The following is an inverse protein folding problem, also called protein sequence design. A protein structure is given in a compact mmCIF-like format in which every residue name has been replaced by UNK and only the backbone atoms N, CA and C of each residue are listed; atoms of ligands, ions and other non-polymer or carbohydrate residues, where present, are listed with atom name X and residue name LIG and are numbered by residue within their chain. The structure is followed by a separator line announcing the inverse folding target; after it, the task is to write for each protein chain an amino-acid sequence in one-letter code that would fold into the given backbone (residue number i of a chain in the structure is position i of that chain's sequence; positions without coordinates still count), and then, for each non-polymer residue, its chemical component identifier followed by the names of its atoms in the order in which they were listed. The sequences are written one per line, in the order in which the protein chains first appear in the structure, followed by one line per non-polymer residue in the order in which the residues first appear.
data_IF_362411792788
#
_entry.id   IF_362411792788
#
_cell.length_a   1.000
_cell.length_b   1.000
_cell.length_c   1.000
_cell.angle_alpha   90.00
_cell.angle_beta   90.00
_cell.angle_gamma   90.00
#
_symmetry.space_group_name_H-M   'P 1'
#
loop_
_entity.id
_entity.type
_entity.pdbx_description
1 polymer ?
#
# COMPACT_ATOMS: atom_id res chain seq x y z
N UNK A 1 7.36 7.59 -43.48
CA UNK A 1 6.96 7.88 -42.27
C UNK A 1 5.52 7.85 -41.61
N UNK A 2 5.11 6.61 -41.32
CA UNK A 2 3.78 6.40 -41.04
C UNK A 2 2.88 6.32 -39.81
N UNK A 3 2.02 6.95 -39.51
CA UNK A 3 1.50 7.56 -38.36
C UNK A 3 0.82 6.28 -37.25
N UNK A 4 2.05 6.65 -36.13
CA UNK A 4 1.65 5.90 -35.07
C UNK A 4 1.29 6.18 -33.73
N UNK A 5 0.79 7.59 -33.84
CA UNK A 5 0.48 8.34 -32.47
C UNK A 5 -1.05 8.06 -32.04
N UNK A 6 -2.23 7.55 -32.56
CA UNK A 6 -3.43 7.37 -31.94
C UNK A 6 -4.00 6.28 -31.46
N UNK A 7 -2.85 5.52 -31.73
CA UNK A 7 -2.62 3.63 -30.45
C UNK A 7 -2.07 4.17 -29.08
N UNK A 8 -1.24 5.22 -29.18
CA UNK A 8 -0.31 5.53 -27.98
C UNK A 8 -0.91 6.37 -26.87
N UNK A 9 -1.99 7.07 -27.70
CA UNK A 9 -2.50 8.16 -26.85
C UNK A 9 -4.06 7.92 -26.17
N UNK A 10 -4.67 6.53 -26.81
CA UNK A 10 -5.61 5.45 -26.16
C UNK A 10 -5.24 4.92 -25.19
N UNK A 11 -3.96 4.35 -25.20
CA UNK A 11 -3.23 3.44 -24.04
C UNK A 11 -3.42 4.21 -22.97
N UNK A 12 -2.46 5.21 -23.18
CA UNK A 12 -1.94 6.38 -22.21
C UNK A 12 -3.71 7.04 -21.57
N UNK A 13 -4.74 7.19 -21.92
CA UNK A 13 -5.71 7.48 -21.61
C UNK A 13 -6.45 6.45 -21.15
N UNK A 14 -6.41 5.06 -21.58
CA UNK A 14 -7.08 4.06 -20.56
C UNK A 14 -5.95 4.12 -19.60
N UNK A 15 -4.76 3.68 -19.41
CA UNK A 15 -4.02 4.00 -17.80
C UNK A 15 -4.22 4.76 -17.01
N UNK A 16 -4.36 6.00 -17.45
CA UNK A 16 -4.92 7.26 -16.88
C UNK A 16 -6.43 6.44 -15.89
N UNK A 17 -7.31 6.07 -16.85
CA UNK A 17 -8.41 6.00 -16.13
C UNK A 17 -8.69 5.16 -14.94
N UNK A 18 -7.57 3.56 -15.30
CA UNK A 18 -7.67 2.62 -14.76
C UNK A 18 -6.96 3.03 -13.01
N UNK A 19 -5.69 3.83 -13.59
CA UNK A 19 -5.45 4.57 -12.15
C UNK A 19 -6.23 5.54 -11.31
N UNK A 20 -6.91 6.53 -12.34
CA UNK A 20 -7.93 7.19 -11.19
C UNK A 20 -8.97 6.82 -10.66
N UNK A 21 -9.95 5.10 -11.69
CA UNK A 21 -10.63 3.91 -10.53
C UNK A 21 -10.23 3.57 -9.44
N UNK A 22 -8.64 3.00 -9.54
CA UNK A 22 -7.56 2.35 -8.65
C UNK A 22 -7.70 3.27 -7.12
N UNK A 23 -7.60 4.94 -7.46
CA UNK A 23 -6.98 5.55 -6.61
C UNK A 23 -8.53 5.80 -5.83
N UNK A 24 -10.02 6.29 -6.28
CA UNK A 24 -11.19 5.90 -5.63
C UNK A 24 -11.54 5.09 -5.13
N UNK A 25 -11.53 3.66 -4.99
CA UNK A 25 -11.67 2.72 -4.75
C UNK A 25 -10.50 2.55 -3.69
N UNK A 26 -9.41 2.56 -3.66
CA UNK A 26 -8.56 2.34 -2.48
C UNK A 26 -8.99 3.83 -1.29
N UNK A 27 -9.31 4.82 -1.55
CA UNK A 27 -9.65 5.72 -1.00
C UNK A 27 -10.64 5.18 0.41
N UNK A 28 -12.13 4.32 -0.77
CA UNK A 28 -12.93 3.98 -0.10
C UNK A 28 -12.58 2.86 1.02
N UNK A 29 -11.66 1.77 0.42
CA UNK A 29 -11.29 1.18 1.01
C UNK A 29 -10.24 1.56 2.53
N UNK A 30 -9.70 2.41 2.50
CA UNK A 30 -8.81 2.74 3.67
C UNK A 30 -9.79 3.54 4.84
N UNK A 31 -10.78 4.32 3.85
CA UNK A 31 -12.44 4.79 5.06
C UNK A 31 -12.82 4.06 5.28
N UNK A 32 -13.22 3.13 4.78
CA UNK A 32 -14.19 2.02 5.38
C UNK A 32 -13.39 0.82 5.82
N UNK A 33 -12.19 0.67 5.99
CA UNK A 33 -11.31 -0.12 6.93
C UNK A 33 -11.63 -1.75 5.86
N UNK A 34 -11.91 -1.49 4.67
CA UNK A 34 -12.29 -2.93 4.26
C UNK A 34 -11.76 -3.22 2.90
N UNK A 35 -11.66 -4.23 2.49
CA UNK A 35 -11.07 -5.07 1.25
C UNK A 35 -12.45 -4.70 0.12
N UNK A 36 -13.80 -5.04 0.51
CA UNK A 36 -14.50 -4.75 -0.25
C UNK A 36 -14.70 -4.27 -1.91
N UNK A 37 -14.69 -2.57 -1.69
CA UNK A 37 -14.58 -2.17 -2.96
C UNK A 37 -13.51 -2.44 -3.87
N UNK A 38 -12.54 -3.37 -3.45
CA UNK A 38 -11.72 -3.60 -4.57
C UNK A 38 -12.12 -4.85 -5.03
N UNK A 39 -12.61 -5.67 -4.22
CA UNK A 39 -13.42 -7.11 -4.70
C UNK A 39 -14.35 -6.65 -5.69
N UNK A 40 -14.95 -5.99 -5.71
CA UNK A 40 -16.39 -5.85 -6.72
C UNK A 40 -15.18 -5.21 -8.11
N UNK A 41 -14.39 -4.26 -7.64
CA UNK A 41 -13.72 -4.07 -9.04
C UNK A 41 -13.56 -5.03 -9.72
N UNK A 42 -13.11 -5.86 -8.93
CA UNK A 42 -11.71 -6.73 -9.78
C UNK A 42 -13.07 -8.23 -10.09
N UNK A 43 -13.85 -8.30 -9.31
CA UNK A 43 -14.71 -9.45 -10.11
C UNK A 43 -15.42 -9.21 -11.86
N UNK A 44 -15.59 -8.01 -12.34
CA UNK A 44 -15.88 -7.47 -13.43
C UNK A 44 -14.47 -7.94 -14.28
N UNK A 45 -13.36 -7.24 -13.92
CA UNK A 45 -12.13 -7.53 -14.82
C UNK A 45 -11.75 -9.38 -14.24
N UNK A 46 -12.30 -9.88 -13.82
CA UNK A 46 -11.71 -11.65 -13.42
C UNK A 46 -12.80 -12.10 -14.78
N UNK A 47 -13.75 -11.45 -14.81
CA UNK A 47 -15.32 -11.94 -15.98
C UNK A 47 -14.55 -11.48 -17.18
N UNK A 48 -14.10 -10.34 -17.42
CA UNK A 48 -13.53 -10.11 -18.90
C UNK A 48 -12.16 -11.02 -19.16
N UNK A 49 -11.59 -11.64 -18.02
CA UNK A 49 -10.68 -12.51 -18.65
C UNK A 49 -9.22 -11.62 -18.92
N UNK A 50 -8.36 -12.38 -19.76
CA UNK A 50 -7.07 -12.28 -19.83
C UNK A 50 -6.88 -10.45 -20.05
N UNK A 51 -8.04 -9.74 -21.14
CA UNK A 51 -7.90 -8.66 -21.92
C UNK A 51 -7.97 -7.36 -20.56
N UNK A 52 -7.92 -7.84 -19.58
CA UNK A 52 -8.43 -7.21 -18.14
C UNK A 52 -6.78 -6.98 -17.73
N UNK A 53 -5.65 -7.60 -18.01
CA UNK A 53 -4.45 -8.10 -17.62
C UNK A 53 -3.27 -6.46 -17.42
N UNK A 54 -3.79 -5.97 -18.20
CA UNK A 54 -3.52 -4.31 -17.92
C UNK A 54 -3.77 -3.19 -17.00
N UNK A 55 -5.22 -3.42 -17.16
CA UNK A 55 -6.27 -2.56 -15.83
C UNK A 55 -5.53 -3.35 -14.61
N UNK A 56 -5.21 -4.44 -13.94
CA UNK A 56 -5.22 -5.08 -13.17
C UNK A 56 -3.87 -4.38 -12.58
N UNK A 57 -2.89 -4.33 -13.15
CA UNK A 57 -1.39 -4.18 -13.30
C UNK A 57 -1.47 -3.06 -12.72
N UNK A 58 -2.14 -1.74 -13.32
CA UNK A 58 -2.00 -0.23 -13.36
C UNK A 58 -2.85 -0.35 -12.08
N UNK A 59 -4.05 -0.71 -11.28
CA UNK A 59 -4.70 -1.12 -9.83
C UNK A 59 -3.20 -1.42 -9.01
N UNK A 60 -2.91 -2.54 -9.58
CA UNK A 60 -1.67 -2.93 -8.44
C UNK A 60 -0.59 -1.75 -8.66
N UNK A 61 -0.01 -1.55 -9.35
CA UNK A 61 0.49 -0.45 -9.09
C UNK A 61 0.76 1.03 -8.61
N UNK A 62 -1.16 1.26 -8.33
CA UNK A 62 -1.76 2.77 -7.60
C UNK A 62 -1.51 2.36 -6.07
N UNK A 63 -1.88 0.18 -5.56
CA UNK A 63 -1.86 0.08 -4.61
C UNK A 63 -0.68 0.24 -3.74
N UNK A 64 0.58 -0.35 -4.82
CA UNK A 64 1.64 -0.81 -3.95
C UNK A 64 2.24 1.19 -3.99
N UNK A 65 2.15 2.29 -4.73
CA UNK A 65 2.73 3.17 -4.51
C UNK A 65 1.71 3.69 -3.49
N UNK A 66 0.19 3.94 -3.21
CA UNK A 66 -0.42 3.97 -1.67
C UNK A 66 0.32 3.35 -0.81
N UNK A 67 0.27 2.59 -0.84
CA UNK A 67 1.44 1.63 0.64
C UNK A 67 2.56 2.24 0.81
N UNK A 68 3.57 2.37 -0.02
CA UNK A 68 4.85 3.17 0.06
C UNK A 68 4.53 4.76 0.50
N UNK A 69 3.60 5.37 0.09
CA UNK A 69 3.15 6.61 1.03
C UNK A 69 2.90 6.52 2.03
N UNK A 70 1.78 5.42 2.50
CA UNK A 70 1.73 5.06 4.34
C UNK A 70 2.93 4.55 4.67
N UNK A 71 4.07 4.21 4.99
CA UNK A 71 5.01 3.87 5.20
C UNK A 71 5.62 5.20 5.00
N UNK A 72 5.99 6.17 4.16
CA UNK A 72 6.41 7.09 4.70
C UNK A 72 5.95 7.96 5.51
N UNK A 73 4.25 8.07 5.19
CA UNK A 73 3.93 8.91 6.25
C UNK A 73 4.09 8.47 7.68
N UNK A 74 4.54 7.03 7.64
CA UNK A 74 4.16 6.50 9.24
C UNK A 74 6.03 6.53 9.76
N UNK A 75 6.88 6.42 8.70
CA UNK A 75 8.50 7.03 8.95
C UNK A 75 8.51 8.33 9.41
N UNK A 76 7.80 9.35 9.24
CA UNK A 76 7.37 10.88 9.46
C UNK A 76 6.80 10.99 10.80
N UNK A 77 5.89 10.38 10.67
CA UNK A 77 5.16 10.45 12.33
C UNK A 77 6.50 9.93 13.30
N UNK A 78 7.21 8.61 13.16
CA UNK A 78 7.82 8.70 14.43
C UNK A 78 9.09 9.37 14.62
N UNK A 79 9.56 9.46 13.27
CA UNK A 79 10.74 11.02 13.27
C UNK A 79 10.21 12.03 14.44
N UNK A 80 9.03 12.64 13.76
CA UNK A 80 8.27 13.40 14.12
C UNK A 80 8.26 13.00 15.97
N UNK A 81 7.85 12.17 16.44
CA UNK A 81 7.83 12.08 17.74
C UNK A 81 9.29 11.68 18.37
N UNK A 82 10.39 11.59 17.79
CA UNK A 82 11.48 11.47 18.64
C UNK A 82 12.38 12.96 18.04
N UNK A 83 12.00 13.80 17.57
CA UNK A 83 12.12 15.19 17.02
C UNK A 83 11.41 15.88 18.74
N UNK A 84 10.12 15.54 18.73
CA UNK A 84 9.43 16.24 19.82
C UNK A 84 9.72 15.80 21.33
N UNK A 85 9.99 14.32 21.43
CA UNK A 85 10.71 13.57 22.73
C UNK A 85 11.95 14.69 23.24
N UNK A 86 12.85 14.56 21.97
CA UNK A 86 14.28 14.83 22.18
C UNK A 86 13.80 16.88 23.06
N UNK A 87 12.57 17.25 22.44
CA UNK A 87 12.53 18.83 22.89
C UNK A 87 12.10 18.49 24.10
N UNK A 88 11.63 17.50 24.40
CA UNK A 88 11.63 17.05 26.23
C UNK A 88 12.49 17.22 27.29
N UNK A 89 13.80 16.99 26.43
CA UNK A 89 14.89 16.54 26.99
C UNK A 89 14.88 14.89 26.72
N UNK A 90 14.46 14.21 26.42
CA UNK A 90 14.68 13.00 26.22
C UNK A 90 15.52 12.28 25.15
N UNK A 91 16.08 11.91 25.61
CA UNK A 91 17.60 11.40 24.71
C UNK A 91 17.44 10.06 24.22
N UNK A 92 16.77 9.43 22.92
CA UNK A 92 16.15 8.05 22.21
C UNK A 92 17.52 7.90 21.53
N UNK A 93 19.04 8.47 21.43
CA UNK A 93 19.88 8.03 20.08
C UNK A 93 20.80 6.34 20.91
N UNK A 94 20.41 6.27 21.99
CA UNK A 94 21.03 5.21 22.47
C UNK A 94 19.65 3.51 22.65
N UNK A 95 18.42 3.94 21.68
CA UNK A 95 17.40 2.49 22.12
C UNK A 95 17.09 2.21 20.51
N UNK A 96 17.66 2.69 19.58
CA UNK A 96 18.21 2.34 18.32
C UNK A 96 17.27 2.49 17.16
N UNK A 97 16.88 2.10 16.26
CA UNK A 97 16.33 2.44 14.94
C UNK A 97 14.65 2.47 15.44
N UNK A 98 14.01 3.22 14.42
CA UNK A 98 12.82 3.82 14.45
C UNK A 98 11.73 2.63 14.88
N UNK A 99 12.17 1.33 14.43
CA UNK A 99 11.11 0.19 15.27
C UNK A 99 10.89 0.09 16.61
N UNK A 100 11.98 0.39 17.83
CA UNK A 100 11.69 0.66 18.82
C UNK A 100 10.96 1.27 19.22
N UNK A 101 10.48 2.81 18.97
CA UNK A 101 9.47 3.80 19.32
C UNK A 101 8.59 3.58 18.61
N UNK A 102 8.39 2.63 17.91
CA UNK A 102 7.15 1.93 17.39
C UNK A 102 6.65 1.08 18.60
N UNK A 103 7.50 0.58 19.51
CA UNK A 103 7.21 -0.60 20.45
C UNK A 103 7.33 0.03 22.09
N UNK A 104 7.86 0.94 22.55
CA UNK A 104 8.04 2.21 23.20
C UNK A 104 6.47 1.86 23.85
N UNK A 105 6.15 1.57 24.94
CA UNK A 105 4.90 1.63 25.49
C UNK A 105 5.29 2.80 27.18
N UNK A 106 3.97 2.99 27.56
CA UNK A 106 4.08 4.35 28.78
C UNK A 106 4.74 4.13 29.51
N UNK A 107 5.20 2.72 30.21
CA UNK A 107 5.85 2.54 31.26
C UNK A 107 7.04 2.52 30.95
N UNK A 108 7.98 2.15 29.80
CA UNK A 108 9.34 2.04 29.49
C UNK A 108 9.80 3.47 29.41
N UNK A 109 8.34 4.50 28.79
CA UNK A 109 8.69 5.99 28.91
C UNK A 109 9.04 6.74 30.03
N UNK A 110 8.19 6.11 30.86
CA UNK A 110 8.42 6.41 32.18
C UNK A 110 9.87 6.27 33.34
N UNK A 111 10.38 4.84 32.91
CA UNK A 111 11.70 4.45 32.98
C UNK A 111 12.70 4.89 32.62
N UNK A 112 12.38 5.89 31.18
CA UNK A 112 13.27 6.59 30.58
C UNK A 112 13.55 7.74 31.49
N UNK A 113 12.25 8.61 31.57
CA UNK A 113 12.19 10.06 32.00
C UNK A 113 12.93 9.85 33.66
N UNK A 114 12.74 8.61 34.10
CA UNK A 114 13.55 8.59 35.71
C UNK A 114 14.62 8.22 35.23
N UNK A 115 15.58 7.57 34.47
CA UNK A 115 16.78 7.47 34.02
C UNK A 115 17.57 8.98 33.86
N UNK A 116 16.78 9.95 33.07
CA UNK A 116 17.22 10.72 32.47
C UNK A 116 16.80 12.18 33.17
N UNK A 117 16.65 11.77 34.78
CA UNK A 117 16.03 13.00 35.83
C UNK A 117 15.47 13.89 35.39
N UNK A 118 14.43 13.83 33.91
CA UNK A 118 13.34 14.80 33.83
C UNK A 118 12.48 14.32 35.10
N UNK A 119 12.43 16.16 35.96
CA UNK A 119 11.82 15.66 37.49
C UNK A 119 10.26 17.09 36.93
N UNK A 120 10.71 17.66 35.61
CA UNK A 120 9.27 19.23 35.17
C UNK A 120 8.42 18.16 34.94
N UNK A 121 7.07 18.05 35.76
CA UNK A 121 5.78 17.43 35.78
C UNK A 121 5.47 17.92 34.60
N UNK A 122 5.03 19.51 33.60
CA UNK A 122 5.13 19.45 32.54
C UNK A 122 5.22 18.80 31.17
N UNK A 123 6.74 18.60 31.22
CA UNK A 123 7.49 17.91 30.60
C UNK A 123 6.77 16.34 30.19
N UNK A 124 7.11 15.87 31.85
CA UNK A 124 6.67 14.50 31.75
C UNK A 124 5.44 14.22 31.27
N UNK A 125 4.05 15.22 31.48
CA UNK A 125 3.03 14.78 31.04
C UNK A 125 2.81 14.90 29.78
N UNK A 126 3.66 15.69 29.13
CA UNK A 126 4.07 16.57 28.01
C UNK A 126 4.19 15.55 26.56
N UNK A 127 5.37 14.76 27.31
CA UNK A 127 6.14 13.29 26.71
C UNK A 127 5.00 12.27 26.60
N UNK A 128 4.22 11.81 27.47
CA UNK A 128 3.00 10.86 27.73
C UNK A 128 2.24 11.33 26.81
N UNK A 129 1.91 12.32 26.85
CA UNK A 129 0.40 12.87 25.65
C UNK A 129 0.63 12.78 24.55
N UNK A 130 1.93 12.99 23.76
CA UNK A 130 3.03 13.24 22.55
C UNK A 130 2.69 11.43 22.09
N UNK A 131 3.23 10.75 22.89
CA UNK A 131 3.44 9.30 22.99
C UNK A 131 2.29 9.01 22.90
N UNK A 132 1.31 8.92 23.41
CA UNK A 132 -0.21 8.60 23.44
C UNK A 132 -0.91 9.15 22.01
N UNK A 133 -0.68 10.17 21.42
CA UNK A 133 -1.39 10.89 20.53
C UNK A 133 -0.50 10.20 18.92
N UNK A 134 0.60 10.05 18.90
CA UNK A 134 1.18 9.21 18.20
C UNK A 134 1.13 8.04 17.94
N UNK A 135 0.60 7.12 19.06
CA UNK A 135 0.72 5.57 19.16
C UNK A 135 -0.79 5.31 18.39
N UNK A 136 -1.97 5.97 18.50
CA UNK A 136 -3.30 6.07 17.87
C UNK A 136 -2.88 6.21 16.40
N UNK A 137 -1.97 7.58 15.97
CA UNK A 137 -2.16 7.30 14.70
C UNK A 137 -1.08 6.29 13.51
N UNK A 138 0.17 6.15 14.83
CA UNK A 138 1.14 5.05 14.43
C UNK A 138 -0.05 3.41 14.00
N UNK A 139 -1.05 3.06 14.69
CA UNK A 139 -2.04 1.97 14.60
C UNK A 139 -2.89 1.87 13.82
N UNK A 140 -3.50 3.47 13.71
CA UNK A 140 -4.54 3.82 12.32
C UNK A 140 -3.32 3.76 11.05
N UNK A 141 -2.25 3.85 10.81
CA UNK A 141 -1.29 3.85 9.72
C UNK A 141 -1.15 2.48 9.39
N UNK A 142 -0.78 1.69 10.37
CA UNK A 142 -0.50 0.49 10.24
C UNK A 142 -1.51 -0.87 9.89
N UNK A 143 -2.56 -0.18 10.59
CA UNK A 143 -3.90 -0.67 9.86
C UNK A 143 -4.04 -0.68 8.60
N UNK A 144 -3.94 0.35 8.05
CA UNK A 144 -4.19 0.78 6.59
C UNK A 144 -3.09 -0.13 5.90
N UNK A 145 -1.73 -0.21 6.12
CA UNK A 145 -0.79 -0.86 5.56
C UNK A 145 -1.06 -2.48 5.54
N UNK A 146 -1.35 -2.82 7.03
CA UNK A 146 -2.17 -4.60 6.06
C UNK A 146 -3.03 -4.63 5.92
N UNK A 147 -4.31 -3.63 5.20
CA UNK A 147 -5.54 -3.48 4.16
C UNK A 147 -4.70 -3.52 3.24
N UNK A 148 -3.78 -2.60 2.61
CA UNK A 148 -3.63 -2.66 1.61
C UNK A 148 -2.28 -3.63 1.05
N UNK A 149 -1.68 -4.15 2.37
CA UNK A 149 -0.91 -5.81 2.07
C UNK A 149 -2.10 -6.89 1.67
N UNK A 150 -3.30 -6.70 1.96
CA UNK A 150 -3.95 -7.76 2.06
C UNK A 150 -4.81 -7.28 0.18
N UNK A 151 -5.16 -6.51 -0.32
CA UNK A 151 -5.49 -5.75 -1.48
C UNK A 151 -4.17 -6.25 -2.61
N UNK A 152 -2.66 -5.81 -2.11
CA UNK A 152 -2.16 -6.32 -2.90
C UNK A 152 -1.66 -7.66 -3.58
N UNK A 153 -2.16 -8.52 -2.26
CA UNK A 153 -2.05 -10.08 -2.02
C UNK A 153 -2.84 -10.42 -3.40
N UNK A 154 -4.20 -10.39 -2.90
CA UNK A 154 -5.18 -10.42 -3.55
C UNK A 154 -5.26 -10.08 -5.28
N UNK A 155 -4.54 -8.82 -5.25
CA UNK A 155 -4.17 -8.45 -6.62
C UNK A 155 -2.88 -9.39 -7.41
N UNK A 156 -2.32 -9.86 -6.84
CA UNK A 156 -1.34 -10.99 -7.34
C UNK A 156 -1.46 -12.00 -7.73
N UNK A 157 -2.55 -12.32 -6.82
CA UNK A 157 -2.74 -14.11 -7.17
C UNK A 157 -3.79 -14.07 -8.52
N UNK A 158 -4.63 -12.70 -8.86
CA UNK A 158 -5.95 -12.76 -9.79
C UNK A 158 -5.10 -12.92 -10.75
N UNK A 159 -4.05 -11.75 -11.01
CA UNK A 159 -2.87 -11.44 -12.33
C UNK A 159 -2.24 -12.73 -12.65
N UNK A 160 -1.54 -13.59 -11.84
CA UNK A 160 -0.89 -14.80 -11.81
C UNK A 160 -2.49 -15.98 -12.37
N UNK A 161 -2.96 -15.94 -11.93
CA UNK A 161 -4.32 -16.90 -12.48
C UNK A 161 -4.93 -16.57 -13.84
N UNK A 162 -4.75 -15.06 -14.40
CA UNK A 162 -5.19 -14.62 -15.33
C UNK A 162 -3.72 -14.48 -16.53
N UNK A 163 -3.17 -14.83 -16.11
CA UNK A 163 -1.68 -14.60 -16.63
C UNK A 163 -1.70 -15.83 -17.16
N UNK A 164 -1.81 -17.01 -16.43
CA UNK A 164 -1.81 -18.62 -16.57
C UNK A 164 -2.83 -18.87 -18.16
N UNK A 165 -3.94 -18.07 -17.63
CA UNK A 165 -4.80 -18.22 -18.68
C UNK A 165 -4.91 -17.45 -19.86
N UNK A 166 -3.93 -16.36 -19.58
CA UNK A 166 -3.29 -16.18 -21.39
C UNK A 166 -3.20 -16.63 -22.05
N UNK A 167 -1.69 -17.34 -20.96
CA UNK A 167 -0.61 -18.20 -21.50
C UNK A 167 -1.32 -19.83 -22.67
N UNK A 168 -2.25 -20.36 -22.08
CA UNK A 168 -3.00 -21.22 -22.55
C UNK A 168 -3.96 -21.21 -23.77
N UNK A 169 -4.37 -20.01 -23.52
CA UNK A 169 -5.47 -19.79 -24.64
C UNK A 169 -4.34 -19.60 -25.76
N UNK A 170 -2.98 -18.71 -25.27
CA UNK A 170 -2.38 -19.15 -26.71
C UNK A 170 -1.90 -19.72 -27.38
N UNK A 171 -1.54 -21.15 -26.36
CA UNK A 171 -1.18 -22.17 -26.82
C UNK A 171 -2.69 -23.16 -27.83
N UNK A 172 -3.70 -22.64 -27.28
CA UNK A 172 -5.16 -23.66 -28.09
C UNK A 172 -5.23 -22.90 -29.46
N UNK A 173 -5.34 -21.86 -29.54
CA UNK A 173 -4.84 -20.94 -30.93
C UNK A 173 -4.19 -21.24 -31.80
N UNK A 174 -2.87 -21.37 -31.41
CA UNK A 174 -1.20 -21.83 -32.38
C UNK A 174 -1.91 -23.12 -32.09
N UNK A 175 -2.11 -24.24 -31.39
CA UNK A 175 -2.63 -25.66 -31.74
C UNK A 175 -3.52 -25.95 -33.21
N UNK A 176 -4.93 -25.04 -33.27
CA UNK A 176 -5.72 -24.67 -33.96
C UNK A 176 -5.61 -24.23 -35.64
N UNK A 177 -4.86 -23.24 -35.38
CA UNK A 177 -3.89 -23.03 -36.86
C UNK A 177 -3.55 -24.16 -37.38
N UNK A 178 -2.39 -24.59 -36.84
CA UNK A 178 -1.66 -25.76 -37.14
C UNK A 178 -2.62 -26.93 -38.25
N UNK A 179 -3.61 -27.21 -37.03
CA UNK A 179 -4.46 -28.31 -37.70
C UNK A 179 -5.45 -28.04 -38.71
N UNK A 180 -5.32 -27.01 -38.69
CA UNK A 180 -6.42 -26.13 -39.83
C UNK A 180 -4.85 -25.83 -41.13
N UNK A 181 -4.23 -25.79 -41.29
CA UNK A 181 -3.12 -25.95 -42.55
C UNK A 181 -2.84 -27.25 -42.58
N UNK A 182 -3.10 -28.39 -41.64
CA UNK A 182 -2.64 -29.43 -42.38
C UNK A 182 -4.04 -30.27 -43.25
N UNK A 183 -5.01 -29.15 -43.21
CA UNK A 183 -6.63 -30.01 -43.66
C UNK A 183 -6.30 -28.90 -45.06
N UNK A 184 -5.68 -28.50 -45.22
CA UNK A 184 -5.37 -28.06 -46.72
C UNK A 184 -4.45 -28.48 -48.10
#
# INVERSE_FOLDING_TARGET
MGNKAPSSVYTIVEKAYFRLQAGDVLTRCIEDGSTEPIHELIQEMVIAGPQSLEALREILGETMKRKSQVYDDLNQVINQLSIILLGYGLNLEGYGSNQVLQQIDERQLVELMDRQEIVEEEARSGCLQVLTDSRELINTLNSKIQLLENIETYLQDWLLGLTYQSIRQGDDEENREDTKKDLQ
#
